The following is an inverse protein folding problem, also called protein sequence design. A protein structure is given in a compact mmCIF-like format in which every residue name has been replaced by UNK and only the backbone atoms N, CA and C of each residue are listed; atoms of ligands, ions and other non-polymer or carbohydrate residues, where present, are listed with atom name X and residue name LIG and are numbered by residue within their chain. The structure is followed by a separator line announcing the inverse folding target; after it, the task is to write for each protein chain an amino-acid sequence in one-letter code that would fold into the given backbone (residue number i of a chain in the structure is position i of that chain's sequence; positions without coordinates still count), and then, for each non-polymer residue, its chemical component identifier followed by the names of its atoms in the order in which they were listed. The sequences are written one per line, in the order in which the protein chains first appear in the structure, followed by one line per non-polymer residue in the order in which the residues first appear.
data_IF_847523336737
#
_entry.id   IF_847523336737
#
_cell.length_a   1.000
_cell.length_b   1.000
_cell.length_c   1.000
_cell.angle_alpha   90.00
_cell.angle_beta   90.00
_cell.angle_gamma   90.00
#
_symmetry.space_group_name_H-M   'P 1'
#
loop_
_entity.id
_entity.type
_entity.pdbx_description
1 polymer ?
#
# COMPACT_ATOMS: atom_id res chain seq x y z
N UNK A 1 38.82 38.50 12.18
CA UNK A 1 38.43 38.79 13.87
C UNK A 1 36.86 38.40 13.63
N UNK A 2 36.57 37.56 13.20
CA UNK A 2 35.35 37.04 13.32
C UNK A 2 34.80 36.50 14.42
N UNK A 3 34.68 36.97 15.75
CA UNK A 3 34.31 36.21 16.89
C UNK A 3 32.73 35.92 16.22
N UNK A 4 32.69 34.31 16.53
CA UNK A 4 31.67 33.55 15.52
C UNK A 4 30.03 34.32 16.46
N UNK A 5 29.16 34.82 15.58
CA UNK A 5 28.21 35.41 15.89
C UNK A 5 27.15 34.29 16.53
N UNK A 6 27.72 32.99 16.24
CA UNK A 6 26.76 31.85 17.36
C UNK A 6 26.89 31.62 18.34
N UNK A 7 27.96 32.39 18.93
CA UNK A 7 28.61 32.32 20.55
C UNK A 7 27.98 33.57 21.26
N UNK A 8 27.19 34.43 20.42
CA UNK A 8 26.32 35.90 21.03
C UNK A 8 25.10 35.42 21.10
N UNK A 9 25.10 35.29 23.03
CA UNK A 9 23.25 34.98 23.27
C UNK A 9 22.50 36.04 23.19
N UNK A 10 23.00 37.13 22.41
CA UNK A 10 22.21 38.27 22.52
C UNK A 10 22.13 38.51 20.85
N UNK A 11 22.31 37.56 20.28
CA UNK A 11 21.83 37.57 18.50
C UNK A 11 20.51 37.96 18.28
N UNK A 12 19.74 36.91 18.74
CA UNK A 12 18.81 36.85 18.73
C UNK A 12 18.06 37.73 19.05
N UNK A 13 17.84 38.58 20.31
CA UNK A 13 16.92 39.66 20.70
C UNK A 13 17.59 40.89 19.75
N UNK A 14 18.53 40.72 19.10
CA UNK A 14 19.19 42.09 18.45
C UNK A 14 18.51 41.66 17.04
N UNK A 15 18.51 40.60 16.04
CA UNK A 15 17.59 40.36 15.49
C UNK A 15 16.55 40.82 15.25
N UNK A 16 15.82 40.30 16.38
CA UNK A 16 14.04 41.01 16.45
C UNK A 16 13.89 42.27 16.60
N UNK A 17 14.73 42.55 17.24
CA UNK A 17 14.61 44.06 17.16
C UNK A 17 14.94 44.96 16.12
N UNK A 18 15.72 44.73 15.46
CA UNK A 18 16.17 45.21 13.74
C UNK A 18 15.16 44.93 13.29
N UNK A 19 13.94 44.28 13.18
CA UNK A 19 13.21 43.28 12.38
C UNK A 19 11.42 44.65 12.93
N UNK A 20 11.31 44.18 13.85
CA UNK A 20 10.16 45.20 15.07
C UNK A 20 10.84 46.78 14.42
N UNK A 21 11.80 47.09 14.81
CA UNK A 21 12.15 48.36 14.34
C UNK A 21 11.91 48.55 12.65
N UNK A 22 11.96 47.87 11.81
CA UNK A 22 11.87 48.39 10.95
C UNK A 22 10.23 47.94 10.30
N UNK A 23 9.37 47.83 11.10
CA UNK A 23 8.06 47.56 10.68
C UNK A 23 7.66 46.26 10.39
N UNK A 24 8.40 45.17 9.97
CA UNK A 24 8.44 44.12 9.70
C UNK A 24 7.22 43.25 11.02
N UNK A 25 6.31 42.55 10.36
CA UNK A 25 5.70 41.34 11.42
C UNK A 25 6.50 40.17 12.26
N UNK A 26 5.85 39.40 12.80
CA UNK A 26 6.25 38.53 14.04
C UNK A 26 6.65 37.19 12.86
N UNK A 27 5.66 36.63 12.09
CA UNK A 27 5.92 35.71 11.02
C UNK A 27 7.00 36.08 10.20
N UNK A 28 7.37 37.43 9.34
CA UNK A 28 8.69 38.36 8.88
C UNK A 28 9.95 37.81 9.74
N UNK A 29 9.90 38.18 10.63
CA UNK A 29 11.29 38.28 11.43
C UNK A 29 11.47 36.58 11.98
N UNK A 30 10.42 35.46 12.32
CA UNK A 30 10.60 34.39 11.91
C UNK A 30 11.06 33.77 10.77
N UNK A 31 10.77 34.17 9.36
CA UNK A 31 10.94 33.63 8.42
C UNK A 31 12.51 34.13 7.53
N UNK A 32 12.79 35.20 8.26
CA UNK A 32 13.98 35.88 7.89
C UNK A 32 14.92 35.36 8.71
N UNK A 33 14.92 34.93 9.82
CA UNK A 33 15.76 35.00 10.68
C UNK A 33 16.08 32.99 10.20
N UNK A 34 15.58 32.48 10.18
CA UNK A 34 14.85 30.85 9.59
C UNK A 34 15.89 30.70 8.67
N UNK A 35 15.52 31.50 7.33
CA UNK A 35 16.57 31.57 6.08
C UNK A 35 17.84 32.05 6.44
N UNK A 36 18.39 32.56 7.25
CA UNK A 36 19.67 33.42 7.78
C UNK A 36 20.32 32.30 8.30
N UNK A 37 19.76 31.27 8.81
CA UNK A 37 20.22 30.46 9.45
C UNK A 37 20.34 29.27 8.16
N UNK A 38 19.64 28.92 7.53
CA UNK A 38 19.52 27.90 6.44
C UNK A 38 20.44 28.45 5.46
N UNK A 39 20.59 29.58 4.84
CA UNK A 39 21.46 30.28 4.35
C UNK A 39 23.33 30.05 4.75
N UNK A 40 23.27 30.13 6.41
CA UNK A 40 24.43 30.18 6.81
C UNK A 40 24.36 30.25 8.01
N UNK A 41 24.77 28.65 8.54
CA UNK A 41 24.02 27.96 9.73
C UNK A 41 25.65 28.26 10.59
N UNK A 42 26.86 28.16 9.95
CA UNK A 42 28.45 28.81 10.65
C UNK A 42 27.80 29.59 11.65
N UNK A 43 27.48 30.76 11.32
CA UNK A 43 27.15 32.54 11.44
C UNK A 43 25.58 32.89 11.99
N UNK A 44 24.53 32.20 11.60
CA UNK A 44 23.40 32.26 12.33
C UNK A 44 22.61 31.51 13.18
N UNK A 45 22.60 31.66 14.48
CA UNK A 45 22.22 30.42 15.27
C UNK A 45 21.22 29.78 14.85
N UNK A 46 20.61 29.13 15.41
CA UNK A 46 19.11 27.96 15.46
C UNK A 46 18.16 28.77 15.82
N UNK A 47 17.46 29.70 15.18
CA UNK A 47 15.92 30.35 15.97
C UNK A 47 15.03 29.61 16.34
N UNK A 48 14.35 29.34 17.37
CA UNK A 48 13.22 29.11 17.66
C UNK A 48 11.52 30.36 17.39
N UNK A 49 10.59 29.86 16.76
CA UNK A 49 9.74 30.76 16.65
C UNK A 49 8.68 31.87 17.78
N UNK A 50 9.11 30.56 19.15
CA UNK A 50 8.87 31.52 20.13
C UNK A 50 9.77 32.03 20.92
N UNK A 51 10.84 31.74 20.91
CA UNK A 51 12.16 32.83 21.41
C UNK A 51 12.05 34.59 20.29
N UNK A 52 11.21 34.34 18.98
CA UNK A 52 11.09 35.29 18.62
C UNK A 52 9.87 36.04 18.50
N UNK A 53 8.87 35.49 19.05
CA UNK A 53 7.78 35.61 19.33
C UNK A 53 7.17 36.80 21.12
N UNK A 54 8.31 35.73 21.96
CA UNK A 54 8.49 36.62 22.86
C UNK A 54 9.13 38.05 22.74
N UNK A 55 10.81 37.80 22.48
CA UNK A 55 11.42 39.18 22.32
C UNK A 55 10.34 39.89 21.51
N UNK A 56 9.36 39.87 20.54
CA UNK A 56 8.24 40.58 19.80
C UNK A 56 7.57 40.98 20.45
N UNK A 57 7.13 40.72 21.12
CA UNK A 57 5.89 40.98 22.18
C UNK A 57 6.48 41.52 23.24
N UNK A 58 7.68 41.28 23.82
CA UNK A 58 8.51 42.39 24.51
C UNK A 58 8.21 44.07 24.53
N UNK A 59 8.70 43.93 23.16
CA UNK A 59 8.99 44.98 22.47
C UNK A 59 8.03 45.90 22.36
N UNK A 60 6.75 45.32 21.53
CA UNK A 60 5.49 45.91 21.58
C UNK A 60 5.08 46.30 22.78
N UNK A 61 5.30 45.88 23.74
CA UNK A 61 4.99 46.22 25.24
C UNK A 61 5.89 47.25 25.68
N UNK A 62 7.11 47.69 24.59
CA UNK A 62 7.63 48.70 25.42
C UNK A 62 9.06 48.22 26.22
N UNK A 63 9.41 47.23 26.62
CA UNK A 63 10.07 46.53 27.09
C UNK A 63 11.49 46.12 26.21
N UNK A 64 12.66 47.16 25.89
CA UNK A 64 13.51 47.10 25.37
C UNK A 64 15.03 46.16 25.88
N UNK A 65 14.75 45.05 26.78
CA UNK A 65 15.50 44.85 28.08
C UNK A 65 16.01 43.41 26.97
N UNK A 66 17.21 43.64 26.79
CA UNK A 66 17.73 42.73 26.00
C UNK A 66 18.83 41.37 26.64
N UNK A 67 18.13 41.66 27.90
CA UNK A 67 18.72 40.31 29.29
C UNK A 67 17.74 39.80 29.92
N UNK A 68 16.65 40.02 29.18
CA UNK A 68 15.36 39.27 29.70
C UNK A 68 15.63 37.66 29.16
N UNK A 69 15.30 36.39 30.36
CA UNK A 69 15.14 35.24 29.87
C UNK A 69 14.01 34.88 29.26
N UNK A 70 13.98 34.54 28.02
CA UNK A 70 12.86 34.25 27.75
C UNK A 70 11.74 33.42 28.15
N UNK A 71 10.42 33.57 28.53
CA UNK A 71 9.77 32.67 29.51
C UNK A 71 8.87 32.17 28.37
N UNK A 72 9.53 31.02 27.59
CA UNK A 72 8.81 29.99 26.77
C UNK A 72 7.99 29.55 27.64
N UNK A 73 6.38 29.59 27.09
CA UNK A 73 5.66 29.03 27.95
C UNK A 73 5.56 27.20 27.56
N UNK A 74 5.33 26.48 28.65
CA UNK A 74 5.39 25.07 28.48
C UNK A 74 4.51 24.45 27.49
N UNK A 75 3.60 25.26 26.96
CA UNK A 75 2.55 24.98 25.74
C UNK A 75 3.67 24.77 24.93
N UNK A 76 4.82 24.47 24.41
CA UNK A 76 6.33 24.54 22.88
C UNK A 76 6.13 23.15 22.88
N UNK A 77 5.54 22.20 23.38
CA UNK A 77 5.70 20.61 23.05
C UNK A 77 4.92 20.37 21.68
N UNK A 78 5.21 19.91 20.89
CA UNK A 78 4.53 19.49 19.60
C UNK A 78 3.25 19.03 19.78
N UNK A 79 2.83 18.38 20.82
CA UNK A 79 1.22 18.19 21.42
C UNK A 79 0.89 18.85 21.42
N UNK A 80 1.19 19.97 21.76
CA UNK A 80 0.07 21.35 21.80
C UNK A 80 -0.22 22.25 20.15
N UNK A 81 0.54 21.46 19.45
CA UNK A 81 0.38 22.55 17.50
C UNK A 81 -1.32 22.49 17.35
N UNK A 82 -1.81 23.19 17.03
CA UNK A 82 -3.26 23.27 16.82
C UNK A 82 -3.12 22.47 15.22
N UNK A 83 -2.06 21.88 14.40
CA UNK A 83 -1.96 21.49 12.89
C UNK A 83 -1.95 20.04 13.30
N UNK A 84 -1.74 19.86 14.51
CA UNK A 84 -1.37 18.37 14.84
C UNK A 84 -2.47 17.21 14.36
N UNK A 85 -3.42 17.83 14.46
CA UNK A 85 -4.71 16.86 14.00
C UNK A 85 -4.40 16.81 12.05
N UNK A 86 -4.48 17.86 11.19
CA UNK A 86 -4.40 17.68 9.96
C UNK A 86 -2.99 17.04 9.82
N UNK A 87 -1.46 17.06 10.56
CA UNK A 87 -0.42 16.10 10.27
C UNK A 87 -0.73 14.67 10.22
N UNK A 88 -1.64 14.51 10.69
CA UNK A 88 -1.90 12.97 11.72
C UNK A 88 -3.14 12.30 10.64
N UNK A 89 -3.85 13.11 9.52
CA UNK A 89 -4.80 12.82 8.51
C UNK A 89 -4.29 12.50 7.14
N UNK A 90 -2.60 13.01 7.11
CA UNK A 90 -2.07 12.84 6.25
C UNK A 90 -1.12 11.67 5.52
N UNK A 91 -0.65 10.98 7.25
CA UNK A 91 0.22 10.15 7.50
C UNK A 91 0.04 8.70 6.76
N UNK A 92 0.37 7.51 6.56
CA UNK A 92 -0.20 6.48 6.45
C UNK A 92 -0.60 5.24 7.50
N UNK A 93 -1.28 4.65 7.55
CA UNK A 93 -2.09 3.84 8.49
C UNK A 93 -0.69 3.32 9.65
N UNK A 94 0.50 2.62 8.90
CA UNK A 94 1.85 2.25 9.77
C UNK A 94 2.24 3.76 10.77
N UNK A 95 2.21 4.94 9.53
CA UNK A 95 3.03 5.87 10.48
C UNK A 95 1.48 6.13 11.53
N UNK A 96 0.77 6.29 11.57
CA UNK A 96 -0.14 6.77 12.75
C UNK A 96 -0.09 5.53 14.17
N UNK A 97 0.33 4.51 13.31
CA UNK A 97 0.55 3.43 14.03
C UNK A 97 2.01 3.76 15.59
N UNK A 98 2.73 4.19 14.34
CA UNK A 98 4.35 4.61 15.19
C UNK A 98 4.05 6.07 15.54
N UNK A 99 2.88 6.86 15.52
CA UNK A 99 2.69 8.32 16.26
C UNK A 99 1.95 7.64 17.45
N UNK A 100 1.25 6.80 17.76
CA UNK A 100 0.50 6.31 18.63
C UNK A 100 1.33 5.87 20.04
N UNK A 101 2.48 5.17 19.20
CA UNK A 101 3.48 4.73 20.55
C UNK A 101 4.37 5.97 21.42
N UNK A 102 4.49 7.00 20.62
CA UNK A 102 5.27 7.96 20.70
C UNK A 102 5.11 9.14 22.17
N UNK A 103 3.94 9.17 22.21
CA UNK A 103 3.36 10.12 23.31
C UNK A 103 1.92 9.36 23.55
N UNK A 104 1.44 10.32 25.03
CA UNK A 104 -0.19 10.07 25.42
C UNK A 104 -1.13 10.72 24.67
N UNK A 105 -0.50 11.95 24.05
CA UNK A 105 -1.60 12.72 23.80
C UNK A 105 -1.87 12.09 22.20
N UNK A 106 -1.01 11.20 21.09
CA UNK A 106 -1.24 10.47 19.90
C UNK A 106 -1.77 9.72 20.02
N UNK A 107 -1.45 8.66 21.28
CA UNK A 107 -2.60 7.66 21.79
C UNK A 107 -4.13 8.06 21.76
N UNK A 108 -4.50 9.01 22.28
CA UNK A 108 -5.75 9.57 22.95
C UNK A 108 -6.11 10.29 21.58
N UNK A 109 -5.93 10.76 20.65
CA UNK A 109 -6.05 11.23 19.28
C UNK A 109 -6.39 10.11 18.92
N UNK A 110 -5.68 9.06 18.06
CA UNK A 110 -5.90 7.96 17.23
C UNK A 110 -7.16 7.27 18.29
N UNK A 111 -6.82 6.77 19.16
CA UNK A 111 -7.94 5.98 19.98
C UNK A 111 -8.78 6.86 19.79
N UNK A 112 -9.31 7.65 19.94
CA UNK A 112 -10.31 8.56 20.11
C UNK A 112 -11.21 8.22 18.72
N UNK A 113 -10.54 8.48 17.88
CA UNK A 113 -10.76 8.44 16.66
C UNK A 113 -11.51 7.52 15.77
N UNK A 114 -11.23 5.81 16.20
CA UNK A 114 -11.47 4.56 16.37
C UNK A 114 -11.46 4.78 14.58
N UNK A 115 -10.53 5.29 13.55
CA UNK A 115 -10.64 5.48 12.04
C UNK A 115 -9.62 4.63 11.32
N UNK A 116 -8.70 3.99 12.42
CA UNK A 116 -7.50 3.12 11.61
C UNK A 116 -7.88 1.67 11.49
N UNK A 117 -7.92 0.73 10.66
CA UNK A 117 -8.15 -0.50 10.50
C UNK A 117 -6.94 -1.42 10.20
N UNK A 118 -6.46 -2.55 10.55
CA UNK A 118 -5.85 -3.57 10.06
C UNK A 118 -6.33 -4.28 9.05
N UNK A 119 -7.56 -4.46 9.21
CA UNK A 119 -8.68 -5.01 8.47
C UNK A 119 -9.38 -4.83 7.81
N UNK A 120 -10.50 -4.76 6.70
CA UNK A 120 -11.93 -4.38 6.70
C UNK A 120 -11.93 -6.04 5.67
N UNK A 121 -12.58 -6.62 5.98
CA UNK A 121 -13.24 -8.02 4.98
C UNK A 121 -14.42 -7.94 5.02
N UNK A 122 -14.84 -7.85 3.95
CA UNK A 122 -16.26 -8.18 3.06
C UNK A 122 -16.71 -9.54 2.20
N UNK A 123 -17.40 -10.53 2.69
CA UNK A 123 -16.81 -11.35 1.80
C UNK A 123 -18.76 -12.07 2.12
N UNK A 124 -19.16 -12.41 0.87
CA UNK A 124 -20.68 -12.85 0.53
C UNK A 124 -20.16 -14.41 0.46
N UNK A 125 -21.10 -15.33 0.61
CA UNK A 125 -21.56 -16.61 0.43
C UNK A 125 -22.96 -17.07 0.13
N UNK A 126 -22.52 -18.61 -0.29
CA UNK A 126 -24.37 -18.65 -0.51
C UNK A 126 -25.67 -18.03 0.28
N UNK A 127 -25.84 -18.05 1.33
CA UNK A 127 -26.83 -17.89 1.90
C UNK A 127 -26.33 -16.78 3.14
N UNK A 128 -25.02 -16.03 3.32
CA UNK A 128 -24.12 -15.29 4.09
C UNK A 128 -23.55 -14.22 3.99
N UNK A 129 -24.13 -12.90 4.62
CA UNK A 129 -22.34 -12.02 4.46
C UNK A 129 -21.60 -12.20 5.36
N UNK A 130 -20.93 -11.85 5.24
CA UNK A 130 -19.44 -11.91 6.28
C UNK A 130 -18.86 -10.36 6.55
N UNK A 131 -18.84 -9.88 7.15
CA UNK A 131 -17.83 -8.43 7.69
C UNK A 131 -16.98 -8.99 8.99
N UNK A 132 -16.03 -8.70 8.70
CA UNK A 132 -14.76 -8.60 9.53
C UNK A 132 -13.83 -7.51 9.80
N UNK A 133 -13.81 -6.66 10.66
CA UNK A 133 -12.97 -5.87 11.23
C UNK A 133 -12.27 -5.85 12.13
N UNK A 134 -10.50 -5.72 11.89
CA UNK A 134 -9.91 -5.83 12.68
C UNK A 134 -9.14 -4.40 13.12
N UNK A 135 -9.21 -3.88 14.16
CA UNK A 135 -8.69 -2.43 14.61
C UNK A 135 -7.19 -2.58 14.42
N UNK A 136 -6.61 -1.41 13.71
CA UNK A 136 -4.90 -0.81 13.94
C UNK A 136 -4.22 -0.53 14.95
N UNK A 137 -4.88 -0.55 15.92
CA UNK A 137 -4.59 -0.19 17.47
C UNK A 137 -4.80 -1.16 18.23
N UNK A 138 -5.79 -1.87 18.73
CA UNK A 138 -5.92 -2.76 20.11
C UNK A 138 -5.56 -4.12 18.79
N UNK A 139 -5.29 -4.41 17.42
CA UNK A 139 -5.44 -5.49 17.00
C UNK A 139 -7.07 -6.43 17.73
N UNK A 140 -7.69 -5.92 17.98
CA UNK A 140 -8.80 -6.71 18.35
C UNK A 140 -9.71 -6.64 16.75
N UNK A 141 -10.03 -8.08 17.05
CA UNK A 141 -10.96 -8.12 15.58
C UNK A 141 -12.40 -8.51 16.15
N UNK A 142 -13.37 -8.55 15.25
CA UNK A 142 -14.84 -8.84 15.14
C UNK A 142 -15.09 -9.15 13.90
N UNK A 143 -15.68 -9.98 14.20
CA UNK A 143 -16.54 -10.92 12.93
C UNK A 143 -17.93 -10.58 13.47
N UNK A 144 -18.62 -10.64 12.12
CA UNK A 144 -20.04 -10.60 12.09
C UNK A 144 -20.66 -10.91 11.10
N UNK A 145 -21.31 -12.06 11.38
CA UNK A 145 -22.00 -12.64 9.99
C UNK A 145 -23.61 -12.66 9.80
N UNK A 146 -24.18 -12.38 8.72
CA UNK A 146 -25.29 -12.02 8.29
C UNK A 146 -25.74 -13.16 7.95
N UNK A 147 -26.61 -13.94 7.91
CA UNK A 147 -27.22 -15.12 7.33
C UNK A 147 -28.77 -14.59 7.16
N UNK A 148 -28.77 -15.48 6.04
CA UNK A 148 -30.23 -15.40 5.19
C UNK A 148 -31.40 -16.58 6.07
N UNK A 149 -32.32 -15.99 6.31
CA UNK A 149 -33.78 -16.97 6.65
C UNK A 149 -34.41 -16.84 5.51
N UNK A 150 -35.68 -18.33 5.35
CA UNK A 150 -36.93 -18.42 4.60
C UNK A 150 -37.25 -17.58 4.86
N UNK A 151 -38.33 -17.34 5.93
CA UNK A 151 -39.27 -16.18 6.18
C UNK A 151 -39.14 -14.79 5.64
N UNK A 152 -37.50 -14.29 5.05
CA UNK A 152 -37.39 -13.33 5.34
C UNK A 152 -36.35 -12.92 6.43
N UNK A 153 -35.50 -11.77 6.43
CA UNK A 153 -35.23 -11.06 7.18
C UNK A 153 -33.84 -11.91 7.24
N UNK A 154 -33.12 -11.66 8.41
CA UNK A 154 -31.40 -12.48 8.71
C UNK A 154 -31.55 -12.65 10.20
N UNK A 155 -30.63 -13.68 10.76
CA UNK A 155 -29.78 -13.96 12.19
C UNK A 155 -28.34 -12.99 11.62
N UNK A 156 -28.30 -12.34 12.85
CA UNK A 156 -27.14 -11.38 12.88
C UNK A 156 -26.24 -12.17 13.71
N UNK A 157 -24.91 -12.55 13.48
CA UNK A 157 -24.15 -13.51 14.86
C UNK A 157 -22.90 -13.00 15.16
N UNK A 158 -22.57 -12.04 16.47
CA UNK A 158 -21.76 -10.96 16.40
C UNK A 158 -20.65 -11.96 17.63
N UNK A 159 -19.93 -12.71 17.34
CA UNK A 159 -19.00 -13.66 18.41
C UNK A 159 -19.98 -14.40 19.01
N UNK A 160 -20.69 -14.35 20.12
CA UNK A 160 -21.27 -15.55 20.43
C UNK A 160 -22.70 -15.15 20.47
N UNK A 161 -23.36 -13.96 20.55
CA UNK A 161 -24.70 -12.95 20.65
C UNK A 161 -24.95 -13.22 19.21
N UNK A 162 -25.85 -13.95 19.12
CA UNK A 162 -27.16 -14.06 17.94
C UNK A 162 -28.33 -13.08 18.06
N UNK A 163 -28.52 -12.37 16.74
CA UNK A 163 -29.95 -11.15 16.98
C UNK A 163 -30.92 -11.44 15.87
N UNK A 164 -31.87 -11.48 15.99
CA UNK A 164 -32.59 -11.83 14.99
C UNK A 164 -32.69 -9.89 14.30
N UNK A 165 -33.22 -9.97 12.75
CA UNK A 165 -32.97 -8.25 12.60
C UNK A 165 -34.38 -8.83 10.94
N UNK A 166 -35.12 -8.08 10.93
CA UNK A 166 -36.34 -7.71 10.18
C UNK A 166 -35.48 -7.57 8.71
N UNK A 167 -34.42 -7.09 8.57
CA UNK A 167 -33.63 -6.81 7.50
C UNK A 167 -33.20 -7.73 6.73
N UNK A 168 -33.25 -7.84 5.37
CA UNK A 168 -32.61 -8.94 4.56
C UNK A 168 -30.84 -8.54 4.61
N UNK A 169 -30.34 -10.01 4.52
CA UNK A 169 -29.05 -9.84 5.20
C UNK A 169 -28.32 -8.88 4.77
N UNK A 170 -28.37 -9.14 3.53
CA UNK A 170 -27.18 -7.94 2.34
C UNK A 170 -27.04 -7.00 2.75
N UNK A 171 -28.83 -6.00 2.95
CA UNK A 171 -29.05 -5.15 2.94
C UNK A 171 -28.60 -4.90 4.73
N UNK A 172 -28.47 -5.79 5.20
CA UNK A 172 -28.25 -5.32 7.21
C UNK A 172 -26.75 -5.18 7.27
N UNK A 173 -25.99 -6.12 6.48
CA UNK A 173 -24.45 -6.50 5.83
C UNK A 173 -23.81 -5.15 5.51
N UNK A 174 -24.55 -4.89 4.09
CA UNK A 174 -23.88 -3.37 4.06
C UNK A 174 -24.09 -1.86 4.47
N UNK A 175 -24.78 -2.30 5.47
CA UNK A 175 -25.23 -1.22 6.57
C UNK A 175 -24.21 -1.14 7.50
N UNK A 176 -23.50 -2.09 8.17
CA UNK A 176 -22.67 -1.99 8.96
C UNK A 176 -21.62 -1.87 8.29
N UNK A 177 -20.84 -2.54 6.89
CA UNK A 177 -19.92 -1.89 6.04
C UNK A 177 -19.99 -0.74 5.94
N UNK A 178 -21.01 0.28 5.32
CA UNK A 178 -21.27 1.35 5.12
C UNK A 178 -20.38 2.27 6.37
N UNK A 179 -21.35 2.01 7.78
CA UNK A 179 -20.33 2.56 9.04
C UNK A 179 -19.28 2.61 8.99
N UNK A 180 -18.68 1.75 8.59
CA UNK A 180 -17.39 1.91 8.64
C UNK A 180 -16.11 2.20 7.61
N UNK A 181 -16.69 1.99 6.81
CA UNK A 181 -15.92 3.08 5.17
C UNK A 181 -16.29 4.81 5.33
N UNK A 182 -17.34 4.94 6.08
CA UNK A 182 -18.15 6.26 5.82
C UNK A 182 -17.30 6.96 6.82
N UNK A 183 -16.71 6.42 7.75
CA UNK A 183 -15.87 7.94 8.73
C UNK A 183 -14.66 8.84 8.41
N UNK A 184 -15.33 10.03 8.23
CA UNK A 184 -13.84 10.65 7.09
C UNK A 184 -13.03 10.64 7.77
N UNK A 185 -11.99 10.58 6.83
CA UNK A 185 -10.56 10.40 7.32
C UNK A 185 -9.80 8.33 7.86
N UNK A 186 -11.27 7.48 7.43
CA UNK A 186 -10.73 6.03 7.47
C UNK A 186 -9.45 5.56 6.69
N UNK A 187 -8.83 4.78 7.48
CA UNK A 187 -7.69 4.28 6.60
C UNK A 187 -7.66 2.83 7.39
N UNK A 188 -7.65 2.29 6.06
CA UNK A 188 -7.75 0.46 6.00
C UNK A 188 -6.26 0.27 5.45
N UNK A 189 -5.64 -0.58 6.11
CA UNK A 189 -3.96 -1.34 5.63
C UNK A 189 -4.28 -2.54 4.73
N UNK A 190 -5.43 -3.16 5.00
CA UNK A 190 -5.66 -4.13 4.14
C UNK A 190 -7.52 -4.38 4.24
N UNK A 191 -8.07 -4.43 2.82
CA UNK A 191 -9.13 -4.28 2.23
C UNK A 191 -9.60 -5.82 1.32
N UNK A 192 -10.82 -6.23 1.89
CA UNK A 192 -10.54 -7.43 1.15
C UNK A 192 -12.19 -7.35 0.60
N UNK A 193 -12.67 -7.53 -0.50
CA UNK A 193 -13.96 -7.56 -1.12
C UNK A 193 -13.99 -8.77 -1.88
N UNK A 194 -15.08 -9.52 -1.53
CA UNK A 194 -14.85 -10.80 -1.96
C UNK A 194 -16.40 -11.79 -1.82
N UNK A 195 -16.23 -12.79 -3.37
CA UNK A 195 -17.44 -13.52 -3.24
C UNK A 195 -17.26 -15.34 -3.22
N UNK A 196 -17.99 -16.10 -2.73
CA UNK A 196 -17.29 -17.64 -2.83
C UNK A 196 -18.07 -18.07 -4.18
N UNK A 197 -16.94 -17.89 -5.20
CA UNK A 197 -17.38 -18.48 -6.83
C UNK A 197 -18.04 -19.31 -7.15
N UNK A 198 -17.47 -20.71 -6.39
CA UNK A 198 -18.22 -22.06 -6.67
C UNK A 198 -19.79 -22.22 -6.06
N UNK A 199 -20.32 -20.92 -4.91
CA UNK A 199 -21.41 -21.00 -4.02
C UNK A 199 -22.27 -20.62 -4.17
N UNK A 200 -21.81 -19.33 -4.99
CA UNK A 200 -22.51 -17.83 -4.95
C UNK A 200 -23.28 -17.83 -6.53
N UNK A 201 -24.97 -18.03 -6.83
CA UNK A 201 -25.71 -17.88 -7.80
C UNK A 201 -25.40 -16.44 -8.57
N UNK A 202 -25.25 -16.75 -9.67
CA UNK A 202 -24.57 -15.09 -10.68
C UNK A 202 -25.68 -13.61 -10.54
N UNK A 203 -26.86 -14.17 -10.25
CA UNK A 203 -28.01 -13.19 -9.37
C UNK A 203 -27.49 -12.40 -8.21
N UNK A 204 -27.05 -13.55 -7.10
CA UNK A 204 -26.66 -12.78 -5.62
C UNK A 204 -25.42 -12.08 -6.06
N UNK A 205 -24.70 -12.37 -6.52
CA UNK A 205 -23.00 -11.97 -6.78
C UNK A 205 -23.19 -10.71 -7.22
N UNK A 206 -23.97 -11.04 -8.39
CA UNK A 206 -24.24 -8.96 -9.48
C UNK A 206 -25.00 -8.29 -8.61
N UNK A 207 -26.37 -8.40 -7.83
CA UNK A 207 -26.76 -7.97 -6.57
C UNK A 207 -25.89 -7.30 -5.31
N UNK A 208 -24.95 -8.31 -4.81
CA UNK A 208 -24.01 -7.91 -4.01
C UNK A 208 -23.00 -7.14 -4.07
N UNK A 209 -21.95 -7.34 -5.86
CA UNK A 209 -21.29 -6.59 -6.32
C UNK A 209 -21.85 -4.66 -6.57
N UNK A 210 -22.84 -4.53 -7.13
CA UNK A 210 -23.89 -3.56 -7.19
C UNK A 210 -23.93 -2.93 -6.14
N UNK A 211 -24.29 -3.74 -5.18
CA UNK A 211 -24.33 -2.76 -3.62
C UNK A 211 -23.27 -2.32 -2.88
N UNK A 212 -22.08 -3.19 -3.81
CA UNK A 212 -20.65 -2.50 -2.58
C UNK A 212 -20.46 -1.23 -3.68
N UNK A 213 -19.96 -1.52 -5.15
CA UNK A 213 -19.83 -0.47 -5.62
C UNK A 213 -20.81 0.94 -5.31
N UNK A 214 -21.80 0.63 -5.75
CA UNK A 214 -22.80 1.39 -5.42
C UNK A 214 -22.83 2.52 -4.29
N UNK A 215 -22.47 1.59 -2.95
CA UNK A 215 -21.96 2.17 -1.36
C UNK A 215 -20.38 3.19 -1.54
N UNK A 216 -19.44 2.43 -2.45
CA UNK A 216 -18.36 3.01 -2.45
C UNK A 216 -18.02 4.25 -3.01
N UNK A 217 -19.20 4.31 -4.46
CA UNK A 217 -19.19 5.36 -5.41
C UNK A 217 -20.19 6.66 -4.70
N UNK A 218 -20.59 6.20 -3.08
CA UNK A 218 -21.66 7.18 -2.24
C UNK A 218 -20.89 8.08 -1.64
N UNK A 219 -19.30 7.66 -1.13
CA UNK A 219 -18.47 8.34 0.10
C UNK A 219 -18.16 9.80 -0.76
N UNK A 220 -18.12 10.70 0.40
CA UNK A 220 -17.80 11.81 0.21
C UNK A 220 -16.63 12.14 0.11
N UNK A 221 -15.55 10.98 0.91
CA UNK A 221 -14.47 10.95 0.56
C UNK A 221 -13.58 9.54 0.09
N UNK A 222 -12.23 9.96 -1.05
CA UNK A 222 -11.57 8.34 -1.30
C UNK A 222 -11.16 7.49 0.03
N UNK A 223 -10.92 6.40 -0.03
CA UNK A 223 -10.56 6.18 1.41
C UNK A 223 -9.39 5.73 1.31
N UNK A 224 -8.31 5.60 2.19
CA UNK A 224 -7.00 5.33 2.50
C UNK A 224 -7.41 3.83 2.84
N UNK A 225 -6.40 3.34 1.57
CA UNK A 225 -6.22 1.79 1.29
C UNK A 225 -5.03 1.47 0.47
N UNK A 226 -3.78 0.35 1.82
CA UNK A 226 -2.86 0.28 1.54
C UNK A 226 -3.08 -0.41 0.35
N UNK A 227 -3.64 -2.12 0.77
CA UNK A 227 -3.64 -3.27 0.19
C UNK A 227 -5.40 -3.50 -0.26
N UNK A 228 -5.47 -3.69 -1.32
CA UNK A 228 -7.12 -3.99 -1.98
C UNK A 228 -6.97 -5.37 -2.09
N UNK A 229 -7.47 -6.52 -1.91
CA UNK A 229 -8.05 -7.49 -2.24
C UNK A 229 -9.55 -7.96 -3.10
N UNK A 230 -9.34 -8.17 -3.89
CA UNK A 230 -11.16 -8.32 -4.49
C UNK A 230 -11.21 -9.30 -5.91
N UNK A 231 -12.41 -10.02 -5.49
CA UNK A 231 -12.49 -10.46 -6.81
C UNK A 231 -13.70 -9.40 -8.19
N UNK A 232 -13.39 -9.53 -9.27
CA UNK A 232 -14.53 -8.83 -10.43
C UNK A 232 -14.43 -9.84 -11.39
N UNK A 233 -15.92 -9.96 -12.14
CA UNK A 233 -16.25 -10.46 -13.24
C UNK A 233 -15.85 -9.44 -14.50
N UNK A 234 -15.99 -8.01 -14.25
CA UNK A 234 -16.18 -7.23 -15.47
C UNK A 234 -14.99 -5.95 -15.30
N UNK A 235 -14.77 -5.44 -15.81
CA UNK A 235 -13.39 -4.83 -15.93
C UNK A 235 -14.40 -3.38 -15.26
N UNK A 236 -15.68 -3.27 -14.78
CA UNK A 236 -16.66 -1.56 -14.48
C UNK A 236 -16.38 -1.82 -13.16
N UNK A 237 -17.18 -3.24 -12.87
CA UNK A 237 -16.63 -3.85 -11.25
C UNK A 237 -15.38 -3.13 -10.54
N UNK A 238 -14.38 -3.54 -11.11
CA UNK A 238 -12.90 -3.14 -10.77
C UNK A 238 -13.00 -1.63 -10.69
N UNK A 239 -12.92 -1.28 -11.59
CA UNK A 239 -12.99 0.57 -11.85
C UNK A 239 -13.91 1.00 -10.93
N UNK A 240 -14.77 0.37 -10.49
CA UNK A 240 -15.84 1.45 -9.51
C UNK A 240 -15.27 0.96 -8.50
N UNK A 241 -14.88 -0.10 -7.82
CA UNK A 241 -14.03 0.19 -6.53
C UNK A 241 -13.26 0.75 -6.46
N UNK A 242 -11.73 1.04 -7.62
CA UNK A 242 -10.63 1.95 -7.41
C UNK A 242 -10.95 3.14 -7.97
N UNK A 243 -12.03 3.77 -7.90
CA UNK A 243 -12.84 4.64 -8.09
C UNK A 243 -13.05 5.47 -6.29
N UNK A 244 -13.14 4.76 -5.83
CA UNK A 244 -13.08 5.34 -4.47
C UNK A 244 -11.94 4.99 -3.27
N UNK A 245 -10.88 4.28 -4.12
CA UNK A 245 -9.55 4.90 -2.98
C UNK A 245 -8.65 5.52 -3.92
N UNK A 246 -7.90 6.41 -2.53
CA UNK A 246 -7.06 7.14 -3.13
C UNK A 246 -5.68 6.77 -4.02
N UNK A 247 -5.85 7.45 -4.92
CA UNK A 247 -4.37 7.03 -5.69
C UNK A 247 -3.36 7.17 -5.21
N UNK A 248 -2.48 6.80 -4.91
CA UNK A 248 -0.80 6.59 -4.31
C UNK A 248 -0.60 6.01 -3.55
N UNK A 249 -1.57 5.81 -2.76
CA UNK A 249 -2.12 5.21 -1.13
C UNK A 249 -2.01 3.37 -1.71
N UNK A 250 -2.42 3.28 -2.68
CA UNK A 250 -2.78 1.83 -2.95
C UNK A 250 -1.68 1.43 -3.33
N UNK A 251 -0.61 0.40 -3.22
CA UNK A 251 0.54 -0.16 -3.00
C UNK A 251 0.69 -1.66 -3.56
N UNK A 252 -0.39 -2.22 -2.74
CA UNK A 252 -0.63 -3.93 -2.95
C UNK A 252 -2.46 -4.32 -3.57
N UNK A 253 -2.33 -4.93 -4.98
CA UNK A 253 -3.55 -5.32 -5.93
C UNK A 253 -3.57 -6.95 -6.03
N UNK A 254 -4.49 -7.88 -5.23
CA UNK A 254 -5.15 -8.64 -5.66
C UNK A 254 -6.02 -9.23 -6.13
N UNK A 255 -6.29 -8.86 -7.37
CA UNK A 255 -7.58 -9.22 -8.08
C UNK A 255 -8.01 -10.86 -8.34
N UNK A 256 -9.04 -11.21 -8.49
CA UNK A 256 -9.24 -12.66 -8.55
C UNK A 256 -10.87 -12.74 -9.46
N UNK A 257 -10.67 -13.16 -11.03
CA UNK A 257 -10.84 -13.08 -12.22
C UNK A 257 -11.66 -14.22 -12.45
N UNK A 258 -11.70 -15.44 -11.41
CA UNK A 258 -13.11 -16.70 -11.89
C UNK A 258 -14.12 -15.85 -12.37
N UNK A 259 -14.99 -16.73 -13.68
CA UNK A 259 -16.23 -16.43 -13.61
C UNK A 259 -17.02 -18.16 -13.40
N UNK A 260 -18.38 -17.38 -13.07
CA UNK A 260 -18.90 -18.45 -12.48
C UNK A 260 -19.46 -19.47 -13.63
N UNK A 261 -19.30 -18.92 -15.18
CA UNK A 261 -19.94 -19.26 -16.10
C UNK A 261 -18.35 -20.41 -17.07
N UNK A 262 -17.44 -21.40 -15.92
CA UNK A 262 -16.16 -21.27 -16.43
C UNK A 262 -15.71 -21.70 -17.78
N UNK A 263 -17.13 -22.45 -18.27
CA UNK A 263 -16.95 -23.30 -19.58
C UNK A 263 -16.36 -22.85 -20.97
N UNK A 264 -17.64 -21.25 -21.24
CA UNK A 264 -17.06 -20.16 -22.69
C UNK A 264 -16.27 -19.06 -22.47
N UNK A 265 -15.84 -18.74 -21.40
CA UNK A 265 -15.08 -17.46 -21.61
C UNK A 265 -13.33 -17.68 -21.17
N UNK A 266 -12.93 -18.92 -21.36
CA UNK A 266 -11.68 -18.92 -20.93
C UNK A 266 -10.24 -18.29 -22.10
N UNK A 267 -11.10 -17.94 -23.03
CA UNK A 267 -10.13 -17.20 -23.70
C UNK A 267 -10.31 -15.32 -23.34
N UNK A 268 -11.42 -15.08 -22.82
CA UNK A 268 -11.59 -13.80 -23.22
C UNK A 268 -10.65 -13.23 -22.16
N UNK A 269 -9.74 -12.35 -22.74
CA UNK A 269 -8.63 -11.46 -22.04
C UNK A 269 -9.52 -9.99 -21.32
N UNK A 270 -9.12 -9.85 -19.91
CA UNK A 270 -9.52 -9.01 -19.28
C UNK A 270 -9.09 -7.73 -19.31
N UNK A 271 -9.59 -6.55 -20.05
CA UNK A 271 -9.42 -5.40 -20.80
C UNK A 271 -9.20 -4.69 -19.39
N UNK A 272 -7.87 -4.26 -18.43
CA UNK A 272 -7.66 -3.75 -17.46
C UNK A 272 -6.94 -2.22 -17.53
N UNK A 273 -5.97 -2.18 -18.90
CA UNK A 273 -5.19 -1.17 -19.65
C UNK A 273 -5.95 -0.21 -20.18
N UNK A 274 -7.44 -0.33 -20.28
CA UNK A 274 -8.53 0.50 -21.09
C UNK A 274 -8.97 1.40 -20.03
N UNK A 275 -8.60 0.92 -18.49
CA UNK A 275 -9.80 1.53 -17.34
C UNK A 275 -8.92 2.43 -16.70
N UNK A 276 -9.19 3.80 -16.70
CA UNK A 276 -8.96 5.28 -16.32
C UNK A 276 -8.72 5.25 -15.09
N UNK A 277 -9.10 4.59 -14.18
CA UNK A 277 -9.19 4.46 -13.03
C UNK A 277 -7.93 3.51 -12.37
N UNK A 278 -7.82 2.64 -13.27
CA UNK A 278 -6.53 1.84 -13.18
C UNK A 278 -5.00 2.35 -13.12
N UNK A 279 -4.99 2.67 -14.28
CA UNK A 279 -4.09 3.83 -14.69
C UNK A 279 -3.93 4.48 -13.38
N UNK A 280 -4.37 4.95 -13.07
CA UNK A 280 -4.15 6.41 -11.71
C UNK A 280 -3.26 5.46 -10.50
N UNK A 281 -3.63 4.53 -10.27
CA UNK A 281 -3.20 3.43 -9.50
C UNK A 281 -1.87 2.51 -9.68
N UNK A 282 -1.69 2.33 -11.19
CA UNK A 282 -1.12 1.17 -11.83
C UNK A 282 0.59 1.67 -11.34
N UNK A 283 1.08 3.10 -11.54
CA UNK A 283 2.76 3.67 -10.86
C UNK A 283 3.09 3.61 -9.71
N UNK A 284 2.11 3.41 -8.70
CA UNK A 284 2.63 3.19 -7.18
C UNK A 284 2.44 1.91 -7.02
N UNK A 285 1.91 1.06 -7.40
CA UNK A 285 1.92 -0.70 -6.97
C UNK A 285 3.72 -1.34 -7.14
N UNK A 286 3.42 -1.71 -6.00
CA UNK A 286 4.37 -2.60 -5.49
C UNK A 286 4.02 -4.18 -5.73
N UNK A 287 2.86 -4.42 -5.65
CA UNK A 287 2.64 -5.75 -5.65
C UNK A 287 1.23 -5.97 -6.49
N UNK A 288 1.68 -6.67 -7.74
CA UNK A 288 0.23 -7.01 -8.47
C UNK A 288 -0.16 -8.34 -8.55
N UNK A 289 -1.02 -9.11 -8.03
CA UNK A 289 -1.17 -10.30 -8.16
C UNK A 289 -2.46 -10.27 -8.77
N UNK A 290 -2.75 -11.22 -10.26
CA UNK A 290 -4.11 -11.09 -11.19
C UNK A 290 -4.19 -12.53 -11.29
N UNK A 291 -5.49 -13.23 -10.95
CA UNK A 291 -5.40 -14.93 -11.09
C UNK A 291 -6.96 -14.95 -12.36
N UNK A 292 -6.82 -16.07 -12.79
CA UNK A 292 -8.01 -16.72 -12.84
C UNK A 292 -8.51 -16.35 -14.71
N UNK A 293 -8.12 -15.24 -15.43
CA UNK A 293 -8.25 -14.91 -16.23
C UNK A 293 -7.25 -14.24 -16.98
N UNK A 294 -6.63 -14.13 -18.71
CA UNK A 294 -5.67 -13.21 -19.18
C UNK A 294 -5.91 -11.78 -19.06
N UNK A 295 -5.26 -11.13 -18.78
CA UNK A 295 -5.37 -9.04 -19.01
C UNK A 295 -3.90 -9.19 -19.94
N UNK A 296 -4.74 -8.06 -20.42
CA UNK A 296 -3.78 -7.37 -21.86
C UNK A 296 -3.07 -5.90 -21.15
N UNK A 297 -1.91 -6.71 -20.09
CA UNK A 297 -0.94 -5.98 -19.47
C UNK A 297 0.45 -6.65 -20.08
N UNK A 298 1.24 -5.91 -20.63
CA UNK A 298 2.59 -6.06 -21.52
C UNK A 298 3.52 -6.39 -20.07
N UNK A 299 4.75 -6.78 -20.62
CA UNK A 299 5.29 -7.67 -19.45
C UNK A 299 6.30 -6.12 -19.20
N UNK A 300 7.00 -4.99 -20.23
CA UNK A 300 7.47 -3.62 -19.82
C UNK A 300 6.52 -2.78 -19.13
N UNK A 301 5.63 -2.73 -19.31
CA UNK A 301 4.58 -1.96 -18.10
C UNK A 301 4.56 -2.69 -16.72
N UNK A 302 4.89 -3.62 -16.03
CA UNK A 302 5.14 -4.02 -15.04
C UNK A 302 6.27 -3.94 -14.68
N UNK A 303 7.35 -3.48 -15.37
CA UNK A 303 8.75 -3.54 -14.49
C UNK A 303 9.25 -2.67 -13.32
N UNK A 304 7.92 -1.68 -13.18
CA UNK A 304 8.50 -0.82 -11.61
C UNK A 304 7.40 -1.53 -10.57
N UNK A 305 7.44 -3.09 -10.79
CA UNK A 305 6.27 -3.43 -9.70
C UNK A 305 7.48 -4.55 -9.42
N UNK A 306 7.27 -4.12 -8.08
CA UNK A 306 8.61 -5.64 -7.20
C UNK A 306 8.19 -6.49 -7.11
N UNK A 307 7.30 -7.14 -7.12
CA UNK A 307 6.28 -8.53 -6.88
C UNK A 307 5.17 -8.66 -7.76
N UNK A 308 5.23 -9.59 -9.39
CA UNK A 308 3.80 -9.62 -9.78
C UNK A 308 3.44 -11.73 -9.80
N UNK A 309 2.23 -11.58 -9.85
CA UNK A 309 2.06 -13.03 -10.18
C UNK A 309 0.83 -12.38 -11.04
N UNK A 310 0.70 -12.65 -12.70
CA UNK A 310 -0.30 -12.23 -13.57
C UNK A 310 0.02 -13.35 -14.66
N UNK A 311 -1.46 -13.17 -15.19
CA UNK A 311 -1.82 -14.17 -16.64
C UNK A 311 -1.84 -13.24 -17.55
N UNK A 312 -0.96 -13.34 -18.90
CA UNK A 312 -0.71 -12.60 -19.89
C UNK A 312 -1.07 -13.53 -20.97
N UNK A 313 -1.53 -13.03 -22.32
CA UNK A 313 -1.55 -13.54 -23.33
C UNK A 313 -1.14 -12.81 -24.39
N UNK A 314 -0.58 -13.91 -24.97
CA UNK A 314 0.15 -13.83 -26.54
C UNK A 314 1.75 -13.01 -26.64
N UNK A 315 2.32 -13.96 -25.34
CA UNK A 315 4.07 -13.43 -25.38
C UNK A 315 4.58 -14.21 -26.14
N UNK A 316 5.28 -13.24 -26.89
CA UNK A 316 6.73 -14.24 -27.81
C UNK A 316 7.97 -14.39 -26.79
N UNK A 317 8.49 -15.14 -27.44
CA UNK A 317 9.93 -15.34 -26.36
C UNK A 317 10.74 -14.40 -26.62
N UNK A 318 10.97 -13.18 -27.73
CA UNK A 318 11.37 -12.04 -27.60
C UNK A 318 10.96 -11.32 -26.80
N UNK A 319 9.69 -11.07 -26.28
CA UNK A 319 9.12 -9.96 -25.08
C UNK A 319 9.70 -10.85 -23.90
N UNK A 320 9.67 -12.12 -23.69
CA UNK A 320 10.24 -12.66 -22.59
C UNK A 320 11.69 -12.21 -22.24
N UNK A 321 12.77 -12.79 -22.93
CA UNK A 321 14.18 -12.15 -23.35
C UNK A 321 13.79 -10.67 -23.03
N UNK A 322 13.52 -10.02 -23.51
CA UNK A 322 13.32 -8.59 -22.95
C UNK A 322 12.71 -8.19 -21.98
N UNK A 323 12.01 -8.91 -21.01
CA UNK A 323 11.75 -8.73 -19.91
C UNK A 323 13.09 -9.13 -18.69
N UNK A 324 13.33 -10.03 -18.53
CA UNK A 324 14.80 -11.02 -18.21
C UNK A 324 15.43 -9.69 -18.45
N UNK A 325 16.03 -9.45 -19.31
CA UNK A 325 17.62 -8.57 -19.92
C UNK A 325 16.53 -6.72 -18.74
N UNK A 326 15.64 -6.39 -18.68
CA UNK A 326 15.11 -5.82 -18.01
C UNK A 326 15.35 -5.94 -16.49
N UNK A 327 14.65 -6.81 -16.21
CA UNK A 327 14.73 -7.20 -15.05
C UNK A 327 16.14 -7.09 -14.11
N UNK A 328 17.15 -7.58 -15.06
CA UNK A 328 18.67 -7.28 -14.55
C UNK A 328 19.56 -6.20 -13.98
N UNK A 329 18.57 -5.21 -14.75
CA UNK A 329 19.09 -3.72 -14.57
C UNK A 329 18.29 -3.19 -13.10
N UNK A 330 17.13 -3.48 -12.62
CA UNK A 330 16.62 -3.28 -11.56
C UNK A 330 16.56 -3.82 -10.32
N UNK A 331 17.32 -2.84 -9.38
CA UNK A 331 17.42 -3.03 -8.28
C UNK A 331 16.62 -3.33 -7.23
N UNK A 332 15.11 -2.71 -7.29
CA UNK A 332 14.40 -3.13 -6.42
C UNK A 332 13.32 -4.70 -6.61
N UNK A 333 13.55 -5.04 -7.86
CA UNK A 333 12.98 -6.43 -8.31
C UNK A 333 13.13 -7.36 -7.32
N UNK A 334 12.15 -8.16 -7.26
CA UNK A 334 11.89 -9.47 -6.09
C UNK A 334 11.52 -10.75 -6.87
N UNK A 335 10.30 -10.95 -7.66
CA UNK A 335 9.53 -11.75 -8.27
C UNK A 335 8.68 -11.44 -8.98
N UNK A 336 8.79 -12.16 -9.89
CA UNK A 336 7.57 -12.34 -10.94
C UNK A 336 6.87 -13.18 -11.91
N UNK A 337 5.62 -14.13 -11.10
CA UNK A 337 5.46 -15.37 -12.04
C UNK A 337 4.34 -14.59 -13.02
N UNK A 338 4.62 -15.19 -14.47
CA UNK A 338 3.87 -15.13 -15.22
C UNK A 338 3.65 -16.28 -15.97
N UNK A 339 2.07 -16.45 -15.69
CA UNK A 339 1.09 -17.69 -16.54
C UNK A 339 0.78 -17.85 -17.43
N UNK A 340 1.07 -18.21 -18.56
CA UNK A 340 0.18 -18.07 -19.84
C UNK A 340 -0.58 -19.45 -19.91
N UNK A 341 -1.83 -19.34 -19.58
CA UNK A 341 -2.67 -20.55 -20.03
C UNK A 341 -2.24 -21.24 -21.19
N UNK A 342 -1.98 -20.66 -22.30
CA UNK A 342 -1.81 -21.50 -23.65
C UNK A 342 0.24 -21.75 -23.81
N UNK A 343 0.59 -21.59 -22.96
CA UNK A 343 2.56 -22.43 -23.48
C UNK A 343 1.81 -23.61 -23.93
N UNK A 344 0.88 -24.58 -23.67
CA UNK A 344 1.02 -25.96 -24.13
C UNK A 344 0.80 -26.07 -25.93
N UNK A 345 -0.38 -25.21 -26.08
CA UNK A 345 -0.72 -24.85 -27.32
C UNK A 345 -0.16 -24.23 -28.69
N UNK A 346 0.96 -23.54 -28.06
CA UNK A 346 1.21 -22.47 -30.05
C UNK A 346 3.26 -22.93 -29.73
N UNK A 347 3.45 -22.81 -28.71
CA UNK A 347 4.96 -22.58 -29.21
C UNK A 347 5.75 -23.96 -27.77
N UNK A 348 6.99 -24.86 -28.65
CA UNK A 348 7.53 -25.87 -27.66
C UNK A 348 8.16 -24.75 -26.53
N UNK A 349 8.68 -25.87 -25.71
CA UNK A 349 9.40 -25.24 -24.24
C UNK A 349 10.65 -24.57 -24.90
N UNK A 350 11.13 -25.55 -25.76
CA UNK A 350 12.37 -25.28 -26.43
C UNK A 350 12.94 -23.86 -26.73
N UNK A 351 11.75 -23.21 -27.10
CA UNK A 351 11.49 -21.98 -27.56
C UNK A 351 12.01 -21.13 -26.58
N UNK A 352 10.74 -21.45 -25.55
CA UNK A 352 11.14 -20.51 -24.38
C UNK A 352 12.59 -20.89 -23.45
N UNK A 353 12.96 -21.70 -23.28
CA UNK A 353 14.56 -22.07 -23.14
C UNK A 353 15.22 -21.50 -23.83
N UNK A 354 14.94 -21.45 -25.31
CA UNK A 354 16.18 -20.45 -26.21
C UNK A 354 16.32 -18.96 -25.57
N UNK A 355 14.65 -18.52 -25.67
CA UNK A 355 14.68 -17.01 -24.95
C UNK A 355 15.30 -16.70 -23.66
N UNK A 356 15.64 -17.60 -23.19
CA UNK A 356 16.23 -17.22 -21.77
C UNK A 356 18.04 -17.68 -21.84
N UNK A 357 18.40 -18.12 -22.88
CA UNK A 357 19.84 -18.27 -23.29
C UNK A 357 20.75 -16.68 -23.03
N UNK A 358 22.18 -16.32 -23.11
CA UNK A 358 22.66 -17.46 -22.21
C UNK A 358 22.49 -17.44 -20.83
N UNK A 359 22.42 -18.70 -19.73
CA UNK A 359 22.00 -19.08 -18.30
C UNK A 359 23.70 -19.90 -18.49
N UNK A 360 24.15 -19.58 -16.74
CA UNK A 360 25.07 -20.15 -16.45
C UNK A 360 25.26 -22.02 -16.01
N UNK A 361 23.80 -22.71 -15.60
CA UNK A 361 23.26 -23.80 -15.61
C UNK A 361 22.14 -24.33 -15.95
N UNK A 362 22.07 -25.14 -16.88
CA UNK A 362 20.56 -25.90 -16.91
C UNK A 362 20.63 -26.44 -16.16
N UNK A 363 19.55 -26.42 -15.20
CA UNK A 363 19.55 -27.60 -14.58
C UNK A 363 17.93 -28.64 -14.53
N UNK A 364 17.83 -29.58 -15.51
CA UNK A 364 17.17 -30.37 -15.57
C UNK A 364 16.13 -30.40 -13.80
N UNK A 365 14.85 -29.96 -13.98
CA UNK A 365 14.03 -30.21 -12.64
C UNK A 365 13.96 -31.79 -12.12
N UNK A 366 15.00 -32.13 -11.28
CA UNK A 366 14.53 -33.36 -10.26
C UNK A 366 13.33 -33.36 -9.98
N UNK A 367 12.19 -34.15 -10.29
CA UNK A 367 11.08 -34.64 -9.10
C UNK A 367 11.84 -35.94 -8.60
N UNK A 368 11.57 -35.53 -6.97
CA UNK A 368 12.12 -36.69 -6.31
C UNK A 368 10.66 -37.60 -6.02
N UNK A 369 10.12 -37.68 -7.09
CA UNK A 369 8.87 -38.81 -6.89
C UNK A 369 7.85 -38.99 -8.22
N UNK A 370 8.16 -40.55 -8.60
CA UNK A 370 7.45 -41.71 -8.91
C UNK A 370 7.04 -41.54 -10.50
N UNK A 371 7.17 -42.13 -11.05
CA UNK A 371 6.82 -42.71 -12.51
C UNK A 371 5.43 -42.03 -13.01
N UNK A 372 5.58 -40.71 -13.49
CA UNK A 372 4.55 -40.23 -14.23
C UNK A 372 5.02 -40.25 -15.85
N UNK A 373 4.61 -41.15 -16.48
CA UNK A 373 4.75 -41.20 -18.12
C UNK A 373 4.64 -40.13 -18.66
N UNK A 374 4.79 -38.54 -18.33
CA UNK A 374 4.51 -37.88 -19.49
C UNK A 374 6.03 -36.65 -19.17
N UNK A 375 6.58 -36.87 -20.43
CA UNK A 375 8.02 -36.03 -20.37
C UNK A 375 7.54 -34.41 -20.20
N UNK A 376 7.42 -34.40 -18.82
CA UNK A 376 6.98 -32.85 -18.34
C UNK A 376 8.68 -32.54 -18.37
N UNK A 377 9.11 -30.96 -19.50
CA UNK A 377 10.27 -30.73 -19.70
C UNK A 377 10.17 -29.86 -18.45
N UNK A 378 10.26 -29.88 -16.86
CA UNK A 378 10.91 -28.35 -16.29
C UNK A 378 11.79 -27.89 -16.58
N UNK A 379 12.49 -26.39 -16.79
CA UNK A 379 13.55 -25.87 -16.98
C UNK A 379 13.87 -24.66 -16.53
N UNK A 380 14.72 -24.71 -15.52
CA UNK A 380 15.52 -23.50 -14.97
C UNK A 380 16.99 -22.87 -15.00
N UNK A 381 17.24 -21.92 -14.37
CA UNK A 381 18.59 -21.81 -14.81
C UNK A 381 18.91 -19.97 -13.73
N UNK A 382 19.79 -19.75 -13.91
CA UNK A 382 20.06 -18.46 -13.09
C UNK A 382 20.87 -17.29 -13.97
N UNK A 383 21.23 -15.84 -13.70
CA UNK A 383 22.21 -14.97 -14.13
C UNK A 383 22.40 -14.30 -13.30
N UNK A 384 23.52 -13.38 -13.23
CA UNK A 384 24.26 -12.84 -12.32
C UNK A 384 23.48 -11.17 -12.19
N UNK A 385 23.29 -10.64 -11.69
CA UNK A 385 22.73 -9.13 -11.69
C UNK A 385 24.19 -8.02 -11.95
N UNK A 386 23.40 -7.15 -12.42
CA UNK A 386 24.64 -6.70 -12.92
C UNK A 386 25.11 -5.28 -12.01
N UNK A 387 24.13 -5.11 -10.59
CA UNK A 387 24.35 -3.91 -9.74
C UNK A 387 25.17 -4.14 -8.74
N UNK A 388 26.26 -4.96 -9.22
CA UNK A 388 27.19 -5.72 -7.69
C UNK A 388 26.91 -5.98 -6.35
N UNK A 389 25.57 -6.17 -6.24
CA UNK A 389 25.25 -6.96 -4.91
C UNK A 389 25.45 -8.48 -5.12
N UNK A 390 25.94 -9.16 -6.09
CA UNK A 390 25.90 -10.60 -6.42
C UNK A 390 24.91 -11.59 -6.12
N UNK A 391 23.57 -10.71 -6.32
CA UNK A 391 22.59 -11.10 -6.15
C UNK A 391 22.27 -12.25 -7.72
N UNK A 392 21.63 -13.05 -7.83
CA UNK A 392 21.22 -13.84 -8.91
C UNK A 392 19.81 -13.86 -9.28
N UNK A 393 19.60 -13.64 -10.42
CA UNK A 393 18.23 -14.05 -11.33
C UNK A 393 18.02 -15.23 -11.33
N UNK A 394 17.28 -16.07 -10.78
CA UNK A 394 17.02 -17.26 -11.05
C UNK A 394 15.18 -17.40 -11.75
N UNK A 395 15.41 -18.30 -12.86
CA UNK A 395 14.39 -18.64 -13.51
C UNK A 395 13.46 -20.01 -13.65
N UNK A 396 12.53 -20.41 -13.66
CA UNK A 396 12.41 -21.69 -14.00
C UNK A 396 10.97 -21.55 -15.20
N UNK A 397 10.97 -22.32 -15.71
CA UNK A 397 9.86 -22.67 -16.52
C UNK A 397 8.85 -23.51 -16.43
N UNK A 398 7.86 -23.80 -16.32
CA UNK A 398 6.69 -24.92 -15.75
C UNK A 398 5.28 -24.56 -16.62
N UNK A 399 4.46 -24.51 -15.87
CA UNK A 399 2.95 -24.07 -16.17
C UNK A 399 3.07 -22.44 -16.48
N UNK A 400 4.61 -21.89 -16.32
CA UNK A 400 4.93 -20.27 -16.74
C UNK A 400 5.90 -20.10 -16.52
N UNK A 401 6.08 -18.58 -16.55
CA UNK A 401 7.52 -18.93 -16.68
C UNK A 401 7.74 -17.30 -14.96
N UNK A 402 8.81 -17.98 -14.15
CA UNK A 402 9.08 -17.22 -12.86
C UNK A 402 10.16 -16.67 -12.78
N UNK A 403 10.46 -15.86 -12.44
CA UNK A 403 11.87 -14.81 -11.93
C UNK A 403 11.66 -14.69 -11.07
N UNK A 404 12.55 -14.84 -10.32
CA UNK A 404 12.91 -14.43 -8.78
C UNK A 404 14.35 -14.15 -8.45
N UNK A 405 14.80 -12.69 -7.65
CA UNK A 405 15.96 -12.53 -7.32
C UNK A 405 15.99 -13.36 -5.67
N UNK A 406 17.45 -13.95 -5.91
CA UNK A 406 17.98 -14.67 -5.11
C UNK A 406 19.81 -14.16 -4.47
N UNK A 407 18.97 -13.83 -3.07
CA UNK A 407 20.58 -13.31 -2.41
C UNK A 407 21.20 -14.15 -2.25
N UNK A 408 22.67 -14.54 -2.75
CA UNK A 408 23.37 -14.92 -2.40
C UNK A 408 24.30 -15.25 -0.68
N UNK A 409 23.50 -16.04 0.29
CA UNK A 409 23.83 -16.20 1.25
C UNK A 409 25.08 -16.59 1.53
N UNK A 410 25.99 -15.78 1.46
CA UNK A 410 27.59 -16.28 1.66
C UNK A 410 27.52 -17.30 3.15
N UNK A 411 27.40 -18.10 3.61
CA UNK A 411 27.56 -19.13 5.19
C UNK A 411 29.07 -18.14 5.25
N UNK A 412 28.87 -17.75 5.84
CA UNK A 412 30.24 -17.23 7.11
C UNK A 412 30.53 -18.74 7.58
N UNK A 413 31.73 -19.25 6.71
CA UNK A 413 32.19 -20.50 7.48
C UNK A 413 32.74 -19.56 8.61
N UNK A 414 31.90 -20.25 10.02
CA UNK A 414 32.57 -19.76 11.37
C UNK A 414 34.10 -20.57 11.52
N UNK A 415 35.25 -20.04 10.56
CA UNK A 415 36.24 -20.84 10.96
C UNK A 415 36.65 -19.79 12.72
N UNK A 416 35.90 -20.43 13.43
CA UNK A 416 36.57 -19.66 14.73
C UNK A 416 38.11 -20.45 14.94
N UNK A 417 39.36 -19.97 14.37
CA UNK A 417 40.48 -19.93 14.46
C UNK A 417 40.83 -20.07 16.14
N UNK A 418 40.69 -21.09 16.81
CA UNK A 418 41.42 -21.08 17.98
C UNK A 418 42.62 -20.56 17.74
N UNK A 419 42.93 -20.29 19.26
CA UNK A 419 44.22 -19.85 19.39
C UNK A 419 45.27 -20.75 20.11
#
# INVERSE_FOLDING_TARGET
MLRSIASDTKFIPHGVLHYYSTGQTCEEAVANLLRSHEKMPELFPRVHAQEVEFWYNSFKEGNFDLHQDPTVAPHSKLENLPVLHHVLHQVGAEDQKSLHRTCKQFKNMIENEKRLFDLVEFRMSKNSVMLQIQSGITSKKIRTVYVKKEEGGCTITKGKISTESEKEFMGAALHDFSKTVEMIHTKIRKMIIKYSQHRTQKEDRVAFMTAVCNKLNSLKEKLHVERLVTCACDPLELESILKAVKPKILVNLELDLHNVDELEERDTVFKITEMEKFQLHFPHLKDLSIFGKPVDIKLNDILHISEVCIEITGLSPNDVNEHKENLLRLPGFKYHKIDEMMLNDRLPIADWIRAMEPFDQLRPFERDTVESDEDEYDASGQFPFKDGSGDMLTFKIDHGIMFERKTQRKRKIGGEIRS
#
